data_IF_996359185860
#
_entry.id   IF_996359185860
#
_cell.length_a   1.000
_cell.length_b   1.000
_cell.length_c   1.000
_cell.angle_alpha   90.00
_cell.angle_beta   90.00
_cell.angle_gamma   90.00
#
_symmetry.space_group_name_H-M   'P 1'
#
loop_
_entity.id
_entity.type
_entity.pdbx_description
1 polymer ?
#
# COMPACT_ATOMS: atom_id res chain seq x y z
N UNK A 1 26.74 -0.42 2.13
CA UNK A 1 25.21 -0.03 1.47
C UNK A 1 25.46 -0.15 -0.38
N UNK A 2 24.53 -1.12 -0.57
CA UNK A 2 24.70 -1.43 -2.30
C UNK A 2 24.34 -0.29 -2.85
N UNK A 3 23.48 0.73 -2.39
CA UNK A 3 23.03 2.50 -2.69
C UNK A 3 23.55 3.38 -1.67
N UNK A 4 23.65 4.48 -2.26
CA UNK A 4 24.47 5.37 -1.03
C UNK A 4 23.22 6.61 -0.78
N UNK A 5 23.01 6.62 -0.08
CA UNK A 5 21.96 8.16 0.03
C UNK A 5 22.28 9.22 -0.68
N UNK A 6 22.93 9.93 -1.05
CA UNK A 6 24.06 10.75 -1.86
C UNK A 6 23.46 10.18 -3.13
N UNK A 7 23.46 9.61 -3.49
CA UNK A 7 23.54 8.58 -5.45
C UNK A 7 21.78 8.88 -5.33
N UNK A 8 20.85 8.40 -4.42
CA UNK A 8 19.39 8.60 -4.05
C UNK A 8 19.11 9.96 -4.30
N UNK A 9 19.37 10.48 -3.28
CA UNK A 9 19.16 12.05 -2.92
C UNK A 9 19.07 13.14 -5.01
N UNK A 10 20.16 12.74 -5.46
CA UNK A 10 20.73 13.55 -6.95
C UNK A 10 19.59 12.49 -8.13
N UNK A 11 19.40 11.31 -7.77
CA UNK A 11 18.32 10.68 -8.61
C UNK A 11 16.99 11.45 -8.62
N UNK A 12 16.82 11.17 -7.37
CA UNK A 12 15.63 12.16 -7.32
C UNK A 12 15.28 13.21 -7.40
N UNK A 13 16.68 13.83 -7.64
CA UNK A 13 16.15 15.95 -7.86
C UNK A 13 16.45 15.72 -9.11
N UNK A 14 17.00 15.00 -9.82
CA UNK A 14 17.05 14.59 -11.34
C UNK A 14 15.49 14.66 -11.94
N UNK A 15 15.06 13.52 -11.26
CA UNK A 15 13.84 12.88 -11.65
C UNK A 15 12.95 14.08 -11.56
N UNK A 16 12.51 14.79 -10.19
CA UNK A 16 11.69 15.90 -10.23
C UNK A 16 11.94 17.10 -11.07
N UNK A 17 13.63 17.70 -11.78
CA UNK A 17 13.68 18.59 -13.15
C UNK A 17 12.99 17.88 -14.52
N UNK A 18 13.15 16.19 -14.17
CA UNK A 18 13.01 16.23 -15.58
C UNK A 18 11.17 16.06 -16.35
N UNK A 19 10.70 15.46 -14.76
CA UNK A 19 8.77 15.10 -14.94
C UNK A 19 8.09 16.36 -15.08
N UNK A 20 7.38 16.72 -16.18
CA UNK A 20 6.63 17.37 -16.57
C UNK A 20 5.75 18.14 -15.09
N UNK A 21 5.46 19.15 -15.34
CA UNK A 21 4.24 19.36 -14.36
C UNK A 21 2.66 18.84 -14.99
N UNK A 22 1.98 18.36 -13.63
CA UNK A 22 0.73 17.62 -14.10
C UNK A 22 0.07 18.75 -12.67
N UNK A 23 -1.61 18.62 -13.36
CA UNK A 23 -2.82 19.31 -12.64
C UNK A 23 -2.77 18.43 -10.93
N UNK A 24 -2.47 17.29 -10.62
CA UNK A 24 -2.36 16.40 -9.62
C UNK A 24 -0.77 16.43 -8.92
N UNK A 25 -1.40 15.76 -8.05
CA UNK A 25 0.24 15.78 -6.91
C UNK A 25 0.93 13.93 -7.47
N UNK A 26 1.63 14.17 -8.03
CA UNK A 26 2.60 12.68 -8.40
C UNK A 26 3.22 12.32 -7.62
N UNK A 27 2.95 10.57 -7.87
CA UNK A 27 3.82 10.18 -6.90
C UNK A 27 5.15 9.18 -7.38
N UNK A 28 5.96 9.17 -6.41
CA UNK A 28 7.28 8.54 -6.86
C UNK A 28 7.54 6.99 -6.28
N UNK A 29 7.64 6.65 -7.65
CA UNK A 29 7.94 4.90 -7.53
C UNK A 29 9.36 4.71 -7.89
N UNK A 30 9.86 3.63 -7.07
CA UNK A 30 10.88 3.17 -6.99
C UNK A 30 10.94 1.67 -7.33
N UNK A 31 11.58 1.29 -8.48
CA UNK A 31 11.98 0.26 -9.33
C UNK A 31 13.31 -0.46 -9.18
N UNK A 32 13.09 -1.66 -8.50
CA UNK A 32 14.35 -2.54 -8.29
C UNK A 32 14.46 -3.83 -9.07
N UNK A 33 15.66 -3.56 -9.94
CA UNK A 33 15.90 -5.16 -10.79
C UNK A 33 16.78 -5.79 -9.52
N UNK A 34 16.64 -6.47 -9.12
CA UNK A 34 17.66 -8.26 -8.56
C UNK A 34 18.32 -8.91 -9.46
N UNK A 35 19.73 -8.97 -9.59
CA UNK A 35 20.01 -10.44 -9.82
C UNK A 35 20.35 -11.22 -9.04
N UNK A 36 20.73 -12.69 -10.01
CA UNK A 36 20.82 -13.77 -8.88
C UNK A 36 19.67 -14.38 -7.91
N UNK A 37 18.65 -13.72 -8.49
CA UNK A 37 17.20 -14.04 -7.60
C UNK A 37 16.42 -15.19 -8.05
N UNK A 38 16.91 -16.66 -7.43
CA UNK A 38 15.56 -17.62 -8.72
C UNK A 38 14.48 -17.29 -7.85
N UNK A 39 13.26 -16.59 -8.11
CA UNK A 39 11.93 -16.95 -7.95
C UNK A 39 10.98 -18.09 -7.69
N UNK A 40 11.53 -19.38 -8.29
CA UNK A 40 10.99 -20.48 -8.86
C UNK A 40 11.30 -21.45 -7.16
N UNK A 41 12.33 -20.86 -6.10
CA UNK A 41 12.79 -21.17 -4.91
C UNK A 41 11.71 -20.64 -4.03
N UNK A 42 10.83 -20.63 -3.06
CA UNK A 42 10.28 -20.15 -2.34
C UNK A 42 10.53 -19.33 -1.32
N UNK A 43 11.84 -19.75 -1.18
CA UNK A 43 12.69 -19.28 0.70
C UNK A 43 12.88 -17.85 -0.17
N UNK A 44 13.39 -17.53 -1.64
CA UNK A 44 13.72 -16.95 -2.40
C UNK A 44 12.58 -15.28 -2.74
N UNK A 45 11.30 -16.21 -2.54
CA UNK A 45 10.26 -15.21 -2.41
C UNK A 45 10.23 -13.62 -1.88
N UNK A 46 10.18 -12.24 -1.85
CA UNK A 46 10.34 -11.53 -0.93
C UNK A 46 8.84 -10.34 -1.23
N UNK A 47 7.83 -10.61 0.21
CA UNK A 47 6.99 -11.01 0.57
C UNK A 47 6.85 -10.36 1.83
N UNK A 48 7.21 -8.50 1.92
CA UNK A 48 7.74 -7.62 2.90
C UNK A 48 6.87 -6.73 2.98
N UNK A 49 6.25 -6.01 4.44
CA UNK A 49 5.73 -5.08 4.41
C UNK A 49 6.51 -3.91 5.20
N UNK A 50 6.92 -3.41 4.44
CA UNK A 50 7.92 -2.32 5.34
C UNK A 50 7.50 -0.80 5.41
N UNK A 51 7.33 -0.28 6.88
CA UNK A 51 6.53 1.00 6.95
C UNK A 51 7.73 1.86 6.48
N UNK A 52 7.04 3.58 5.86
CA UNK A 52 7.79 4.39 5.71
C UNK A 52 7.93 4.97 6.77
N UNK A 53 9.11 5.83 6.88
CA UNK A 53 9.81 6.67 7.92
C UNK A 53 9.07 7.76 8.34
N UNK A 54 8.46 8.32 6.62
CA UNK A 54 7.86 9.65 6.42
C UNK A 54 6.74 9.24 5.78
N UNK A 55 5.22 9.68 6.18
CA UNK A 55 4.14 9.06 5.49
C UNK A 55 3.55 9.77 3.82
N UNK A 56 3.34 9.30 2.90
CA UNK A 56 3.25 10.04 1.62
C UNK A 56 1.86 10.89 2.28
N UNK A 57 1.49 11.94 1.38
CA UNK A 57 0.81 12.71 0.89
C UNK A 57 -0.67 12.04 0.79
N UNK A 58 -0.86 11.07 -0.10
CA UNK A 58 -1.77 10.46 0.03
C UNK A 58 -2.07 9.24 0.92
N UNK A 59 -2.76 9.59 1.75
CA UNK A 59 -3.66 9.06 2.94
C UNK A 59 -3.87 7.43 2.04
N UNK A 60 -3.26 6.17 2.69
CA UNK A 60 -3.83 4.84 2.24
C UNK A 60 -5.13 4.21 3.22
N UNK A 61 -6.25 3.45 2.31
CA UNK A 61 -6.92 3.46 2.41
C UNK A 61 -7.43 1.93 3.16
N UNK A 62 -7.69 2.30 4.56
CA UNK A 62 -7.36 0.56 5.34
C UNK A 62 -9.17 0.53 5.84
N UNK A 63 -9.46 -0.77 5.42
CA UNK A 63 -10.53 -1.52 5.67
C UNK A 63 -10.00 -2.94 6.78
N UNK A 64 -10.95 -2.45 7.90
CA UNK A 64 -11.16 -3.26 9.17
C UNK A 64 -11.81 -4.35 9.46
N UNK A 65 -11.84 -5.70 9.75
CA UNK A 65 -12.88 -6.46 9.41
C UNK A 65 -13.05 -6.87 11.12
N UNK A 66 -13.75 -6.43 11.96
CA UNK A 66 -14.21 -5.98 13.49
C UNK A 66 -15.94 -6.02 13.81
N UNK A 67 -15.89 -7.00 14.88
CA UNK A 67 -17.04 -6.03 15.95
C UNK A 67 -16.90 -6.04 17.10
N UNK A 68 -18.31 -5.86 18.21
CA UNK A 68 -18.13 -5.23 19.51
C UNK A 68 -17.07 -4.27 19.75
N UNK A 69 -16.42 -3.80 20.28
CA UNK A 69 -15.27 -2.92 20.94
C UNK A 69 -14.56 -2.85 20.01
N UNK A 70 -13.78 -3.95 19.20
CA UNK A 70 -12.67 -4.10 18.05
C UNK A 70 -13.67 -3.12 17.40
N UNK A 71 -14.52 -3.26 16.84
CA UNK A 71 -15.33 -2.04 15.99
C UNK A 71 -15.09 -0.64 16.29
N UNK A 72 -15.85 -0.14 17.43
CA UNK A 72 -15.16 0.81 17.78
C UNK A 72 -13.49 1.53 17.90
N UNK A 73 -12.81 0.54 18.35
CA UNK A 73 -11.42 0.62 18.74
C UNK A 73 -10.83 1.14 17.46
N UNK A 74 -11.58 0.41 15.84
CA UNK A 74 -11.00 0.23 14.73
C UNK A 74 -11.62 2.35 13.94
N UNK A 75 -13.12 2.36 14.31
CA UNK A 75 -13.02 3.47 13.82
C UNK A 75 -12.27 4.62 14.25
N UNK A 76 -12.18 4.61 15.74
CA UNK A 76 -11.74 5.57 16.41
C UNK A 76 -10.26 6.18 16.21
N UNK A 77 -9.43 4.54 15.58
CA UNK A 77 -8.16 4.60 15.40
C UNK A 77 -7.53 5.47 13.89
N UNK A 78 -8.91 5.34 13.01
CA UNK A 78 -8.97 6.31 11.72
C UNK A 78 -8.93 5.25 10.59
N UNK A 79 -10.27 3.96 10.45
CA UNK A 79 -9.76 3.03 9.55
C UNK A 79 -10.96 3.95 8.92
N UNK A 80 -10.74 3.63 7.39
CA UNK A 80 -11.78 4.04 6.51
C UNK A 80 -13.33 3.43 6.36
N UNK A 81 -12.85 2.10 6.78
CA UNK A 81 -14.43 0.77 6.24
C UNK A 81 -13.92 0.13 7.77
N UNK A 82 -15.05 0.21 8.58
CA UNK A 82 -14.96 -1.42 9.11
C UNK A 82 -16.65 -2.09 9.00
N UNK A 83 -16.01 -4.05 8.57
CA UNK A 83 -16.86 -4.77 8.08
C UNK A 83 -16.97 -5.20 9.24
N UNK A 84 -18.76 -5.76 9.67
CA UNK A 84 -19.04 -6.59 10.57
C UNK A 84 -19.58 -7.99 9.94
N UNK A 85 -19.72 -8.72 10.73
CA UNK A 85 -19.69 -10.49 10.78
C UNK A 85 -20.74 -10.49 9.33
N UNK A 86 -22.24 -9.46 9.57
CA UNK A 86 -22.88 -9.95 8.64
C UNK A 86 -22.64 -8.97 6.88
N UNK A 87 -22.31 -8.04 7.09
CA UNK A 87 -21.80 -7.64 5.95
C UNK A 87 -20.54 -8.79 5.05
N UNK A 88 -19.39 -8.91 6.12
CA UNK A 88 -18.47 -10.29 5.20
C UNK A 88 -19.49 -11.37 5.08
N UNK A 89 -20.56 -11.90 5.17
CA UNK A 89 -21.34 -12.46 4.73
C UNK A 89 -21.46 -12.61 3.80
N UNK A 90 -22.72 -11.28 3.51
CA UNK A 90 -22.83 -10.48 2.30
C UNK A 90 -21.98 -11.28 1.30
N UNK A 91 -20.63 -10.24 1.55
CA UNK A 91 -19.37 -10.04 0.36
C UNK A 91 -19.14 -11.55 -0.21
N UNK A 92 -19.28 -12.40 1.06
CA UNK A 92 -19.06 -13.67 0.71
C UNK A 92 -19.81 -14.44 -0.15
N UNK A 93 -20.99 -13.88 -0.53
CA UNK A 93 -22.44 -14.06 -1.44
C UNK A 93 -22.27 -13.84 -2.67
N UNK A 94 -21.80 -12.09 -2.77
CA UNK A 94 -21.59 -11.16 -3.65
C UNK A 94 -20.06 -11.05 -3.80
N UNK A 95 -19.50 -12.13 -4.79
CA UNK A 95 -18.34 -11.43 -5.15
C UNK A 95 -17.86 -10.37 -6.04
N UNK A 96 -19.41 -9.85 -6.86
CA UNK A 96 -18.56 -8.61 -7.21
C UNK A 96 -18.31 -7.74 -6.63
N UNK A 97 -18.97 -7.36 -5.00
CA UNK A 97 -19.04 -6.26 -4.40
C UNK A 97 -17.52 -6.99 -3.39
N UNK A 98 -18.05 -8.29 -3.47
CA UNK A 98 -15.75 -8.32 -2.34
C UNK A 98 -14.91 -7.80 -3.26
N UNK A 99 -14.96 -8.09 -4.94
CA UNK A 99 -13.91 -7.53 -5.92
C UNK A 99 -13.59 -5.86 -5.46
N UNK A 100 -14.73 -5.17 -5.88
CA UNK A 100 -14.61 -3.98 -5.62
C UNK A 100 -14.28 -3.25 -4.64
N UNK A 101 -14.91 -3.85 -3.25
CA UNK A 101 -14.02 -3.68 -1.82
C UNK A 101 -12.42 -3.75 -2.05
N UNK A 102 -11.99 -4.91 -2.42
CA UNK A 102 -10.45 -5.24 -2.09
C UNK A 102 -9.39 -4.31 -3.69
N UNK A 103 -10.29 -3.70 -4.64
CA UNK A 103 -9.65 -2.79 -5.19
C UNK A 103 -9.36 -1.38 -4.83
N UNK A 104 -10.35 -0.80 -3.65
CA UNK A 104 -10.57 0.54 -2.90
C UNK A 104 -10.20 0.42 -1.86
N UNK A 105 -9.35 -0.59 -1.44
CA UNK A 105 -8.94 -0.09 -0.12
C UNK A 105 -7.36 -0.92 -0.35
N UNK A 106 -6.52 -0.88 0.12
CA UNK A 106 -4.96 -1.28 0.25
C UNK A 106 -4.87 -2.10 1.22
#
# INVERSE_FOLDING_TARGET
MLVSKDAIAKAVADMKGKSEKRKFNQSVELAVKLRELDLKRPEARINESIELPTPPSKTTKVAVIAGGDLAVRAKNAGADLVIGREDLDKMGRDKKQARKLAQNYD
#
